data_IF_292287206136
#
_entry.id   IF_292287206136
#
_cell.length_a   1.000
_cell.length_b   1.000
_cell.length_c   1.000
_cell.angle_alpha   90.00
_cell.angle_beta   90.00
_cell.angle_gamma   90.00
#
_symmetry.space_group_name_H-M   'P 1'
#
loop_
_entity.id
_entity.type
_entity.pdbx_description
1 polymer ?
#
# COMPACT_ATOMS: atom_id res chain seq x y z
N UNK A 1 -35.54 0.83 26.68
CA UNK A 1 -35.61 -0.74 27.69
C UNK A 1 -34.40 -1.39 26.76
N UNK A 2 -33.67 -2.33 27.72
CA UNK A 2 -33.00 -3.75 27.02
C UNK A 2 -32.89 -4.27 28.18
N UNK A 3 -33.37 -5.74 29.12
CA UNK A 3 -34.39 -6.31 28.34
C UNK A 3 -33.69 -7.27 28.17
N UNK A 4 -33.89 -8.62 29.07
CA UNK A 4 -33.44 -9.41 29.37
C UNK A 4 -31.76 -9.66 29.91
N UNK A 5 -31.65 -10.24 30.97
CA UNK A 5 -30.80 -10.72 32.29
C UNK A 5 -29.20 -11.03 31.07
N UNK A 6 -28.05 -10.20 30.54
CA UNK A 6 -26.89 -10.76 30.22
C UNK A 6 -25.89 -11.00 31.06
N UNK A 7 -26.92 -11.44 32.52
CA UNK A 7 -26.14 -12.54 33.21
C UNK A 7 -26.38 -13.63 33.43
N UNK A 8 -27.77 -14.49 32.41
CA UNK A 8 -28.22 -15.35 32.29
C UNK A 8 -27.03 -16.70 31.62
N UNK A 9 -26.26 -15.71 31.21
CA UNK A 9 -25.31 -16.99 30.21
C UNK A 9 -23.93 -17.48 31.34
N UNK A 10 -24.49 -18.96 31.11
CA UNK A 10 -23.38 -19.73 31.91
C UNK A 10 -22.02 -19.27 31.91
N UNK A 11 -21.75 -18.89 30.71
CA UNK A 11 -20.12 -18.34 30.60
C UNK A 11 -19.91 -16.84 31.28
N UNK A 12 -21.21 -16.25 31.01
CA UNK A 12 -20.98 -14.96 31.68
C UNK A 12 -20.85 -14.94 33.20
N UNK A 13 -21.29 -16.08 33.74
CA UNK A 13 -21.98 -16.13 35.12
C UNK A 13 -20.33 -16.34 36.04
N UNK A 14 -20.02 -17.63 35.34
CA UNK A 14 -18.56 -18.24 35.06
C UNK A 14 -17.22 -17.19 35.64
N UNK A 15 -17.49 -16.40 34.52
CA UNK A 15 -16.31 -15.14 34.41
C UNK A 15 -16.78 -14.00 35.65
N UNK A 16 -17.94 -14.25 35.93
CA UNK A 16 -18.41 -12.78 36.63
C UNK A 16 -17.90 -13.52 38.17
N UNK A 17 -18.34 -14.35 38.56
CA UNK A 17 -17.64 -15.19 39.62
C UNK A 17 -16.19 -15.15 39.74
N UNK A 18 -15.46 -15.12 38.67
CA UNK A 18 -13.32 -15.60 38.65
C UNK A 18 -13.18 -13.96 39.15
N UNK A 19 -14.01 -13.10 38.23
CA UNK A 19 -13.68 -11.48 38.25
C UNK A 19 -13.80 -11.10 39.71
N UNK A 20 -15.18 -11.33 40.41
CA UNK A 20 -15.27 -10.91 41.26
C UNK A 20 -13.97 -11.80 42.43
N UNK A 21 -14.09 -12.96 42.73
CA UNK A 21 -13.31 -13.42 43.04
C UNK A 21 -11.87 -12.97 43.43
N UNK A 22 -11.13 -12.46 42.38
CA UNK A 22 -10.00 -11.85 41.55
C UNK A 22 -10.09 -10.51 42.57
N UNK A 23 -10.72 -9.86 42.20
CA UNK A 23 -10.87 -8.17 42.94
C UNK A 23 -10.89 -8.46 44.22
N UNK A 24 -11.06 -8.89 44.89
CA UNK A 24 -10.96 -8.78 46.87
C UNK A 24 -12.15 -8.49 47.10
N UNK A 25 -12.86 -8.22 46.16
CA UNK A 25 -14.51 -7.97 47.16
C UNK A 25 -14.46 -9.36 47.76
N UNK A 26 -14.07 -9.78 48.72
CA UNK A 26 -14.28 -10.18 49.98
C UNK A 26 -15.50 -9.26 50.72
N UNK A 27 -17.05 -9.90 50.20
CA UNK A 27 -17.57 -9.56 51.52
C UNK A 27 -16.93 -10.02 52.70
N UNK A 28 -17.04 -9.10 53.84
CA UNK A 28 -16.98 -9.67 55.78
C UNK A 28 -17.80 -11.32 55.63
N UNK A 29 -17.06 -11.79 56.00
CA UNK A 29 -17.71 -13.33 56.93
C UNK A 29 -18.64 -14.32 55.79
N UNK A 30 -18.34 -15.32 55.92
CA UNK A 30 -18.73 -16.75 55.57
C UNK A 30 -19.87 -16.81 54.23
N UNK A 31 -19.07 -17.13 53.09
CA UNK A 31 -19.98 -18.01 51.87
C UNK A 31 -18.45 -18.64 51.17
N UNK A 32 -19.10 -19.78 50.57
CA UNK A 32 -18.40 -20.68 49.90
C UNK A 32 -18.46 -19.48 48.06
N UNK A 33 -17.82 -20.37 47.43
CA UNK A 33 -18.27 -19.95 46.16
C UNK A 33 -19.65 -19.69 45.67
N UNK A 34 -20.56 -21.16 46.09
CA UNK A 34 -22.08 -21.37 46.04
C UNK A 34 -22.81 -19.73 46.81
N UNK A 35 -22.38 -19.88 47.72
CA UNK A 35 -23.18 -18.35 48.50
C UNK A 35 -23.03 -16.81 47.63
N UNK A 36 -21.86 -16.88 47.18
CA UNK A 36 -21.82 -15.72 45.86
C UNK A 36 -22.42 -15.33 45.10
N UNK A 37 -22.23 -17.01 44.18
CA UNK A 37 -23.22 -17.26 43.28
C UNK A 37 -24.68 -16.95 43.88
N UNK A 38 -25.35 -17.73 44.69
CA UNK A 38 -26.99 -17.26 45.44
C UNK A 38 -27.23 -15.72 45.16
N UNK A 39 -26.07 -15.09 45.70
CA UNK A 39 -26.28 -13.49 46.03
C UNK A 39 -26.62 -13.13 44.95
N UNK A 40 -25.47 -13.57 43.80
CA UNK A 40 -25.41 -13.23 42.03
C UNK A 40 -26.84 -13.02 41.63
N UNK A 41 -27.54 -14.44 41.67
CA UNK A 41 -28.79 -14.78 41.25
C UNK A 41 -29.70 -14.24 42.13
N UNK A 42 -29.79 -13.37 42.95
CA UNK A 42 -30.79 -13.05 43.99
C UNK A 42 -30.19 -11.36 43.79
N UNK A 43 -29.12 -10.64 43.31
CA UNK A 43 -29.37 -9.38 42.94
C UNK A 43 -30.09 -9.09 41.69
N UNK A 44 -29.64 -10.71 40.61
CA UNK A 44 -30.52 -10.38 39.75
C UNK A 44 -32.03 -10.49 39.20
N UNK A 45 -32.79 -10.96 40.43
CA UNK A 45 -34.40 -11.17 40.24
C UNK A 45 -34.90 -10.31 41.62
N UNK A 46 -34.09 -9.77 42.34
CA UNK A 46 -34.56 -8.97 43.49
C UNK A 46 -34.11 -7.41 42.94
N UNK A 47 -34.40 -6.45 42.25
CA UNK A 47 -34.47 -5.13 41.60
C UNK A 47 -33.23 -4.11 42.18
N UNK A 48 -32.47 -3.71 42.02
CA UNK A 48 -31.04 -2.87 42.43
C UNK A 48 -31.06 -1.81 43.46
N UNK A 49 -32.11 -2.62 45.17
CA UNK A 49 -32.11 -1.72 45.93
C UNK A 49 -31.72 -1.36 46.86
N UNK A 50 -30.09 -1.15 46.43
CA UNK A 50 -28.94 -1.03 47.31
C UNK A 50 -28.10 -0.09 46.11
N UNK A 51 -27.35 1.07 46.18
CA UNK A 51 -26.77 1.58 45.58
C UNK A 51 -25.31 1.37 45.27
N UNK A 52 -24.67 -0.19 46.54
CA UNK A 52 -23.71 -0.78 46.12
C UNK A 52 -23.77 -1.53 45.10
N UNK A 53 -24.51 -2.73 44.84
CA UNK A 53 -25.21 -3.54 44.31
C UNK A 53 -25.01 -2.92 42.46
N UNK A 54 -25.90 -1.30 42.72
CA UNK A 54 -25.34 -1.24 41.49
C UNK A 54 -23.87 -0.98 40.85
N UNK A 55 -23.50 0.15 41.49
CA UNK A 55 -22.08 0.22 41.07
C UNK A 55 -20.89 -1.13 40.87
N UNK A 56 -21.42 -2.30 41.80
CA UNK A 56 -21.16 -3.77 41.56
C UNK A 56 -20.78 -4.20 40.15
N UNK A 57 -22.59 -4.28 39.99
CA UNK A 57 -22.89 -4.78 38.64
C UNK A 57 -23.23 -3.69 37.47
N UNK A 58 -22.47 -2.49 37.54
CA UNK A 58 -21.82 -1.39 36.31
C UNK A 58 -20.30 -1.53 36.36
N UNK A 59 -19.53 -1.91 37.37
CA UNK A 59 -18.38 -2.49 37.17
C UNK A 59 -17.90 -3.68 36.41
N UNK A 60 -18.62 -4.58 36.54
CA UNK A 60 -18.91 -5.99 35.84
C UNK A 60 -19.21 -5.90 34.86
N UNK A 61 -20.45 -5.03 34.24
CA UNK A 61 -20.49 -4.82 33.05
C UNK A 61 -19.71 -4.48 32.05
N UNK A 62 -19.04 -3.09 33.16
CA UNK A 62 -17.82 -2.53 32.00
C UNK A 62 -16.81 -3.26 31.61
N UNK A 63 -16.19 -4.12 32.66
CA UNK A 63 -15.19 -5.20 32.37
C UNK A 63 -15.71 -6.10 31.46
N UNK A 64 -17.08 -6.95 31.69
CA UNK A 64 -17.43 -7.65 30.50
C UNK A 64 -17.37 -7.07 29.21
N UNK A 65 -17.85 -6.07 28.78
CA UNK A 65 -18.01 -5.38 27.82
C UNK A 65 -16.26 -5.10 27.06
N UNK A 66 -15.75 -4.71 27.99
CA UNK A 66 -13.76 -4.66 27.30
C UNK A 66 -13.40 -6.09 27.52
N UNK A 67 -13.68 -6.91 28.02
CA UNK A 67 -13.02 -8.66 28.00
C UNK A 67 -13.43 -9.04 26.47
N UNK A 68 -15.45 -8.66 26.11
CA UNK A 68 -16.06 -9.35 25.03
C UNK A 68 -15.37 -8.45 23.76
N UNK A 69 -14.69 -6.56 24.19
CA UNK A 69 -14.42 -6.61 23.09
C UNK A 69 -12.65 -6.76 22.78
N UNK A 70 -12.07 -7.51 24.24
CA UNK A 70 -10.67 -7.95 23.57
C UNK A 70 -10.59 -8.88 22.73
N UNK A 71 -11.90 -10.27 23.14
CA UNK A 71 -12.25 -11.34 22.48
C UNK A 71 -12.33 -11.52 21.43
N UNK A 72 -13.13 -10.51 20.54
CA UNK A 72 -13.96 -10.34 19.27
C UNK A 72 -12.61 -9.76 18.42
N UNK A 73 -11.81 -9.38 18.88
CA UNK A 73 -10.50 -9.06 18.11
C UNK A 73 -9.48 -9.67 17.28
N UNK A 74 -9.57 -11.14 17.62
CA UNK A 74 -9.20 -12.37 17.02
C UNK A 74 -8.24 -12.33 15.42
N UNK A 75 -8.06 -11.07 15.07
CA UNK A 75 -7.66 -10.04 13.56
C UNK A 75 -6.82 -9.43 14.25
N UNK A 76 -7.31 -8.90 15.15
CA UNK A 76 -6.15 -7.33 15.86
C UNK A 76 -5.72 -7.61 17.11
N UNK A 77 -3.85 -7.69 16.89
CA UNK A 77 -3.42 -7.77 18.24
C UNK A 77 -3.13 -6.33 18.79
N UNK A 78 -3.44 -6.44 19.78
CA UNK A 78 -3.40 -5.20 20.61
C UNK A 78 -1.84 -5.03 21.21
N UNK A 79 -0.74 -4.37 20.44
CA UNK A 79 0.53 -4.12 20.78
C UNK A 79 0.37 -3.12 21.64
N UNK A 80 1.23 -2.74 22.82
CA UNK A 80 1.32 -1.16 23.42
C UNK A 80 2.96 -0.85 23.27
N UNK A 81 2.46 0.42 22.57
CA UNK A 81 4.18 0.92 21.86
C UNK A 81 4.19 1.75 23.15
N UNK A 82 5.39 2.12 23.15
CA UNK A 82 5.81 3.24 24.17
C UNK A 82 6.57 4.13 23.79
N UNK A 83 5.99 5.53 23.44
CA UNK A 83 7.17 6.36 22.54
C UNK A 83 7.23 7.51 23.23
N UNK A 84 8.72 7.75 22.69
CA UNK A 84 9.39 9.15 23.42
C UNK A 84 8.49 10.06 23.41
N UNK A 85 8.23 11.40 24.32
CA UNK A 85 7.46 12.68 24.29
C UNK A 85 7.41 13.35 23.00
N UNK A 86 8.68 13.53 22.52
CA UNK A 86 8.70 13.80 21.33
C UNK A 86 8.00 13.08 20.07
N UNK A 87 8.18 12.19 20.03
CA UNK A 87 7.64 11.40 18.95
C UNK A 87 6.45 11.05 19.17
N UNK A 88 5.50 10.99 20.36
CA UNK A 88 4.17 11.15 20.25
C UNK A 88 3.49 12.61 20.24
N UNK A 89 4.07 13.91 20.30
CA UNK A 89 4.00 15.19 20.08
C UNK A 89 3.73 15.44 18.22
N UNK A 90 4.87 14.88 17.44
CA UNK A 90 5.04 14.20 16.44
C UNK A 90 3.80 13.94 15.78
N UNK A 91 3.81 12.58 16.13
CA UNK A 91 2.42 11.80 15.66
C UNK A 91 1.31 12.45 16.01
N UNK A 92 1.32 13.04 16.82
CA UNK A 92 0.02 13.75 17.55
C UNK A 92 -0.73 14.87 16.48
N UNK A 93 0.59 15.52 16.02
CA UNK A 93 0.44 16.87 15.44
C UNK A 93 -0.09 16.15 13.74
N UNK A 94 0.57 15.08 13.05
CA UNK A 94 0.59 14.01 11.79
C UNK A 94 -1.23 13.29 11.80
N UNK A 95 -1.20 12.96 13.28
CA UNK A 95 -2.75 12.68 13.48
C UNK A 95 -3.64 13.76 13.14
N UNK A 96 -3.50 14.84 13.87
CA UNK A 96 -4.46 15.81 13.48
C UNK A 96 -4.56 16.53 12.06
N UNK A 97 -3.42 16.40 11.12
CA UNK A 97 -3.44 16.72 10.10
C UNK A 97 -4.23 15.82 8.93
N UNK A 98 -3.56 14.69 9.35
CA UNK A 98 -4.40 13.64 8.29
C UNK A 98 -5.78 13.48 8.75
N UNK A 99 -6.39 14.11 9.61
CA UNK A 99 -7.87 13.32 10.87
C UNK A 99 -7.74 11.82 10.98
N UNK A 100 -6.92 11.37 11.10
CA UNK A 100 -6.59 9.95 11.24
C UNK A 100 -6.53 9.84 13.02
N UNK A 101 -6.99 8.36 13.03
CA UNK A 101 -6.30 7.96 14.61
C UNK A 101 -4.82 8.07 14.68
N UNK A 102 -4.56 7.66 15.84
CA UNK A 102 -2.62 8.17 15.57
C UNK A 102 -2.02 6.25 15.23
N UNK A 103 -3.02 5.61 15.62
CA UNK A 103 -2.35 4.29 14.89
C UNK A 103 -3.04 4.17 13.14
N UNK A 104 -3.96 4.41 12.94
CA UNK A 104 -4.32 4.89 11.30
C UNK A 104 -3.39 5.21 10.90
N UNK A 105 -2.61 6.39 11.46
CA UNK A 105 -1.49 7.09 10.79
C UNK A 105 0.17 6.72 10.74
N UNK A 106 0.09 5.61 12.17
CA UNK A 106 1.42 5.20 11.47
C UNK A 106 1.01 3.77 10.53
N UNK A 107 -0.24 3.45 10.67
CA UNK A 107 -0.10 2.36 9.64
C UNK A 107 -0.25 2.77 8.21
N UNK A 108 -0.16 4.17 7.86
CA UNK A 108 0.00 4.81 6.67
C UNK A 108 1.19 5.03 6.38
N UNK A 109 1.73 6.08 7.70
CA UNK A 109 3.33 6.19 7.56
C UNK A 109 3.77 4.61 7.05
N UNK A 110 3.97 3.85 7.83
CA UNK A 110 4.85 2.32 7.68
C UNK A 110 4.60 1.70 6.19
N UNK A 111 3.39 2.31 5.85
CA UNK A 111 3.01 1.17 4.19
C UNK A 111 3.41 2.02 3.20
N UNK A 112 3.66 3.61 3.71
CA UNK A 112 3.93 4.71 2.42
C UNK A 112 5.49 4.07 2.24
N UNK A 113 6.33 4.51 3.47
CA UNK A 113 7.77 3.63 3.55
C UNK A 113 8.17 2.62 2.97
N UNK A 114 7.40 1.80 3.32
CA UNK A 114 7.60 0.15 2.71
C UNK A 114 7.67 0.42 0.85
N UNK A 115 6.30 0.86 0.51
CA UNK A 115 5.86 0.87 -0.80
C UNK A 115 6.96 1.78 -1.88
N UNK A 116 7.63 3.02 -0.81
CA UNK A 116 8.64 3.35 -1.58
C UNK A 116 10.03 2.97 -1.57
N UNK A 117 10.38 1.78 -0.23
CA UNK A 117 11.50 1.21 -0.85
C UNK A 117 11.52 -0.12 -1.42
N UNK A 118 10.08 -0.65 -1.96
CA UNK A 118 9.75 -1.74 -2.66
C UNK A 118 9.86 -1.30 -4.22
N UNK A 119 9.18 0.41 -4.28
CA UNK A 119 9.58 1.01 -6.01
C UNK A 119 10.81 1.60 -6.31
N UNK A 120 11.75 1.65 -5.24
CA UNK A 120 13.09 2.08 -5.36
C UNK A 120 13.75 0.84 -5.70
N UNK A 121 13.81 -0.04 -5.03
CA UNK A 121 14.35 -1.36 -5.04
C UNK A 121 13.45 -2.15 -6.22
N UNK A 122 12.72 -2.15 -6.97
CA UNK A 122 12.14 -2.64 -8.22
C UNK A 122 12.96 -2.16 -9.26
N UNK A 123 13.20 -0.34 -9.20
CA UNK A 123 13.69 0.39 -10.35
C UNK A 123 15.16 0.11 -10.31
N UNK A 124 15.76 -0.26 -9.39
CA UNK A 124 17.56 -0.71 -9.44
C UNK A 124 17.29 -2.03 -9.70
N UNK A 125 16.26 -3.05 -9.23
CA UNK A 125 16.59 -4.14 -10.49
C UNK A 125 16.76 -4.16 -11.66
N UNK A 126 15.24 -3.26 -11.93
CA UNK A 126 15.12 -2.93 -13.73
C UNK A 126 16.26 -2.48 -14.18
N UNK A 127 16.66 -1.21 -13.48
CA UNK A 127 18.06 -1.11 -14.58
C UNK A 127 19.08 -2.26 -14.53
N UNK A 128 19.41 -2.82 -13.71
CA UNK A 128 19.96 -3.76 -13.64
C UNK A 128 19.70 -4.65 -15.24
N UNK A 129 18.63 -5.03 -15.09
CA UNK A 129 18.08 -5.58 -16.73
C UNK A 129 18.05 -4.92 -18.11
N UNK A 130 17.80 -3.66 -17.89
CA UNK A 130 18.28 -2.78 -19.15
C UNK A 130 19.48 -2.54 -19.55
N UNK A 131 20.92 -2.49 -18.35
CA UNK A 131 22.17 -2.60 -18.79
C UNK A 131 22.50 -3.78 -19.49
N UNK A 132 22.09 -5.12 -19.05
CA UNK A 132 22.49 -5.88 -19.24
C UNK A 132 21.53 -6.43 -20.68
N UNK A 133 20.79 -5.74 -21.15
CA UNK A 133 20.69 -6.17 -22.31
C UNK A 133 20.93 -4.80 -23.45
N UNK A 134 21.10 -3.83 -22.78
CA UNK A 134 22.58 -3.10 -23.82
C UNK A 134 23.43 -3.51 -23.82
N UNK A 135 24.09 -4.07 -22.98
CA UNK A 135 25.61 -4.61 -23.05
C UNK A 135 25.76 -5.77 -24.05
N UNK A 136 23.84 -6.43 -24.61
CA UNK A 136 24.11 -7.73 -25.31
C UNK A 136 23.71 -6.84 -26.82
N UNK A 137 23.09 -6.02 -26.92
CA UNK A 137 23.05 -5.11 -27.87
C UNK A 137 24.24 -4.60 -28.79
N UNK A 138 24.93 -4.01 -27.80
CA UNK A 138 26.22 -3.57 -28.40
C UNK A 138 27.08 -4.58 -28.67
N UNK A 139 27.37 -5.80 -27.95
CA UNK A 139 28.12 -6.71 -28.82
C UNK A 139 27.61 -7.23 -30.06
N UNK A 140 26.27 -7.64 -30.39
CA UNK A 140 25.99 -7.72 -31.62
C UNK A 140 25.92 -6.84 -32.76
N UNK A 141 26.09 -5.23 -32.47
CA UNK A 141 26.21 -4.51 -33.08
C UNK A 141 27.64 -4.58 -33.54
N UNK A 142 28.61 -4.97 -32.95
CA UNK A 142 29.74 -4.87 -33.25
C UNK A 142 29.99 -5.70 -34.39
N UNK A 143 29.57 -7.09 -33.57
CA UNK A 143 29.48 -8.39 -34.52
C UNK A 143 29.14 -8.08 -35.62
N UNK A 144 28.12 -7.04 -35.97
CA UNK A 144 27.75 -6.75 -37.12
C UNK A 144 28.16 -5.80 -38.43
N UNK A 145 29.13 -5.17 -37.51
CA UNK A 145 30.16 -3.97 -37.96
C UNK A 145 31.10 -4.64 -38.65
N UNK A 146 31.82 -5.54 -37.79
CA UNK A 146 33.01 -6.86 -38.15
C UNK A 146 32.63 -7.65 -39.39
N UNK A 147 31.29 -8.05 -39.09
CA UNK A 147 30.86 -8.81 -40.46
C UNK A 147 31.16 -8.01 -41.77
N UNK A 148 30.39 -6.46 -41.74
CA UNK A 148 29.67 -5.62 -42.94
C UNK A 148 31.70 -5.13 -42.84
N UNK A 149 32.34 -5.06 -42.32
CA UNK A 149 33.83 -4.55 -42.64
C UNK A 149 34.53 -5.88 -43.38
N UNK A 150 34.23 -7.32 -43.44
CA UNK A 150 34.45 -8.65 -43.90
C UNK A 150 34.34 -8.54 -45.16
N UNK A 151 32.83 -7.98 -45.14
CA UNK A 151 32.15 -8.07 -46.72
C UNK A 151 32.42 -7.06 -47.49
N UNK A 152 32.62 -5.89 -47.03
CA UNK A 152 33.45 -4.86 -47.84
C UNK A 152 34.60 -4.99 -47.93
N UNK A 153 35.57 -5.94 -47.28
CA UNK A 153 37.14 -6.00 -48.28
C UNK A 153 36.86 -7.25 -49.21
N UNK A 154 35.52 -8.14 -48.56
CA UNK A 154 35.53 -9.15 -49.70
C UNK A 154 35.25 -8.65 -51.31
N UNK A 155 33.82 -7.75 -51.30
CA UNK A 155 33.40 -7.46 -52.09
C UNK A 155 34.34 -6.29 -52.88
N UNK A 156 35.17 -5.82 -52.05
CA UNK A 156 36.18 -4.41 -52.68
C UNK A 156 37.31 -4.61 -53.53
N UNK A 157 37.22 -6.21 -53.45
CA UNK A 157 38.39 -7.40 -54.54
C UNK A 157 37.39 -7.58 -55.17
N UNK A 158 36.20 -7.33 -55.60
CA UNK A 158 35.07 -8.46 -56.88
C UNK A 158 34.95 -6.64 -57.36
N UNK A 159 35.29 -6.47 -58.95
CA UNK A 159 35.21 -5.56 -59.43
C UNK A 159 33.45 -5.82 -59.85
N UNK A 160 32.60 -6.23 -59.29
CA UNK A 160 31.04 -6.78 -60.00
C UNK A 160 30.28 -5.91 -59.04
N UNK A 161 29.17 -5.14 -59.89
CA UNK A 161 27.90 -4.34 -59.50
C UNK A 161 27.19 -5.56 -58.76
N UNK A 162 27.31 -6.05 -57.60
CA UNK A 162 25.69 -7.20 -57.70
C UNK A 162 24.60 -6.65 -57.30
N UNK A 163 23.87 -6.56 -58.03
CA UNK A 163 22.10 -6.46 -58.52
C UNK A 163 21.89 -8.05 -57.87
N UNK A 164 21.18 -7.48 -56.45
CA UNK A 164 20.98 -8.69 -56.23
C UNK A 164 19.33 -9.09 -56.82
N UNK A 165 19.25 -10.64 -57.13
CA UNK A 165 17.87 -11.13 -57.61
C UNK A 165 17.27 -11.47 -56.21
N UNK A 166 15.66 -11.24 -56.78
CA UNK A 166 14.53 -11.34 -55.75
C UNK A 166 14.87 -12.61 -54.73
N UNK A 167 15.34 -13.71 -55.21
CA UNK A 167 15.30 -14.96 -53.94
C UNK A 167 16.42 -14.48 -53.41
N UNK A 168 17.66 -14.17 -53.74
CA UNK A 168 18.76 -13.36 -52.76
C UNK A 168 18.73 -12.33 -51.61
N UNK A 169 17.21 -11.28 -52.04
CA UNK A 169 16.98 -10.47 -51.19
C UNK A 169 16.22 -10.95 -50.30
N UNK A 170 15.17 -12.32 -50.57
CA UNK A 170 14.26 -13.18 -49.29
C UNK A 170 15.23 -13.64 -48.86
N UNK A 171 16.44 -14.34 -49.07
CA UNK A 171 16.79 -15.03 -48.35
C UNK A 171 18.00 -14.08 -47.11
N UNK A 172 18.18 -12.87 -47.90
CA UNK A 172 18.76 -12.40 -46.72
C UNK A 172 17.71 -11.38 -45.51
N UNK A 173 16.65 -11.23 -46.20
CA UNK A 173 15.38 -11.38 -45.02
C UNK A 173 15.21 -12.57 -44.18
N UNK A 174 15.42 -13.72 -44.35
CA UNK A 174 15.18 -14.69 -43.37
C UNK A 174 16.31 -14.86 -42.78
N UNK A 175 17.77 -14.60 -43.14
CA UNK A 175 18.82 -14.67 -41.93
C UNK A 175 18.88 -13.69 -41.37
N UNK A 176 18.03 -12.29 -41.39
CA UNK A 176 17.53 -11.38 -40.72
C UNK A 176 16.77 -11.53 -39.62
N UNK A 177 15.97 -12.03 -39.86
CA UNK A 177 14.59 -12.57 -38.66
C UNK A 177 15.05 -13.90 -37.81
N UNK A 178 15.92 -14.78 -38.53
CA UNK A 178 16.34 -15.76 -37.52
C UNK A 178 17.92 -15.09 -36.79
N UNK A 179 18.33 -14.19 -37.04
CA UNK A 179 19.02 -13.20 -36.46
C UNK A 179 18.60 -12.22 -35.42
N UNK A 180 17.90 -11.65 -35.57
CA UNK A 180 16.41 -11.31 -34.70
C UNK A 180 16.26 -12.59 -33.72
N UNK A 181 15.41 -13.53 -34.07
CA UNK A 181 15.13 -14.36 -33.20
C UNK A 181 16.06 -14.91 -32.28
N UNK A 182 17.62 -15.00 -32.32
CA UNK A 182 18.65 -15.88 -31.55
C UNK A 182 18.81 -14.53 -30.87
N UNK A 183 18.63 -13.24 -31.23
CA UNK A 183 18.99 -12.03 -29.93
C UNK A 183 18.05 -12.20 -28.85
N UNK A 184 16.93 -12.03 -29.52
CA UNK A 184 15.83 -12.47 -28.65
C UNK A 184 15.71 -13.25 -27.47
N UNK A 185 16.22 -14.32 -27.76
CA UNK A 185 16.70 -15.61 -26.57
C UNK A 185 17.57 -15.40 -25.75
N UNK A 186 18.45 -14.45 -26.32
CA UNK A 186 19.50 -14.09 -25.08
C UNK A 186 18.98 -12.84 -24.51
N UNK A 187 18.06 -12.42 -24.77
CA UNK A 187 17.77 -11.04 -23.95
C UNK A 187 16.81 -11.25 -22.17
N UNK A 188 17.60 -11.04 -21.60
CA UNK A 188 16.67 -11.24 -20.25
C UNK A 188 15.77 -10.72 -20.17
N UNK A 189 14.70 -11.68 -19.81
CA UNK A 189 13.22 -10.73 -19.55
C UNK A 189 13.11 -9.61 -19.12
N UNK A 190 12.07 -8.74 -19.64
CA UNK A 190 11.67 -7.31 -19.62
C UNK A 190 10.89 -7.58 -17.79
N UNK A 191 11.41 -7.02 -17.30
CA UNK A 191 10.75 -6.76 -15.61
C UNK A 191 9.11 -6.24 -15.75
N UNK A 192 8.31 -7.01 -15.19
CA UNK A 192 6.83 -7.13 -15.29
C UNK A 192 5.90 -6.11 -15.55
N UNK A 193 6.79 -4.98 -14.67
CA UNK A 193 5.28 -3.43 -15.09
C UNK A 193 5.45 -2.95 -16.18
N UNK A 194 5.69 -3.56 -17.74
CA UNK A 194 5.53 -2.89 -18.57
C UNK A 194 5.31 -4.17 -19.62
N UNK A 195 4.71 -4.95 -19.36
CA UNK A 195 4.04 -5.89 -20.28
C UNK A 195 2.70 -5.29 -20.23
N UNK A 196 2.30 -4.38 -21.20
CA UNK A 196 1.07 -3.64 -21.73
C UNK A 196 0.69 -5.43 -22.43
N UNK A 197 -0.35 -5.77 -21.63
CA UNK A 197 -1.04 -6.65 -21.64
C UNK A 197 -1.97 -6.70 -22.94
N UNK A 198 -1.57 -7.28 -23.88
CA UNK A 198 -2.44 -7.24 -25.39
C UNK A 198 -4.14 -7.71 -25.17
N UNK A 199 -4.42 -6.53 -25.02
CA UNK A 199 -6.32 -6.30 -24.56
C UNK A 199 -6.44 -7.74 -25.92
N UNK A 200 -6.91 -8.78 -25.37
CA UNK A 200 -7.14 -10.00 -26.10
C UNK A 200 -8.31 -9.46 -26.94
N UNK A 201 -8.21 -9.43 -28.49
CA UNK A 201 -10.00 -8.89 -29.09
C UNK A 201 -10.89 -9.24 -28.31
N UNK A 202 -11.86 -8.75 -27.67
CA UNK A 202 -13.03 -8.76 -26.89
C UNK A 202 -13.90 -9.51 -28.04
N UNK A 203 -13.91 -10.61 -28.84
CA UNK A 203 -14.96 -11.00 -29.49
C UNK A 203 -16.65 -10.31 -28.71
N UNK A 204 -17.45 -9.69 -29.55
CA UNK A 204 -18.75 -9.36 -29.41
C UNK A 204 -19.52 -10.36 -29.71
N UNK A 205 -19.75 -11.13 -28.95
CA UNK A 205 -21.06 -11.83 -28.98
C UNK A 205 -22.48 -11.48 -28.58
N UNK A 206 -23.41 -10.73 -29.72
CA UNK A 206 -24.22 -10.04 -29.59
C UNK A 206 -25.15 -11.09 -29.34
N UNK A 207 -25.59 -10.75 -28.18
CA UNK A 207 -27.28 -11.46 -27.77
C UNK A 207 -27.97 -10.40 -28.35
N UNK A 208 -29.10 -10.64 -28.93
CA UNK A 208 -30.08 -10.01 -29.04
C UNK A 208 -31.02 -9.98 -27.96
N UNK A 209 -31.24 -8.92 -27.71
CA UNK A 209 -32.71 -8.97 -26.27
C UNK A 209 -33.60 -7.84 -27.10
N UNK A 210 -34.73 -8.50 -26.88
CA UNK A 210 -35.19 -7.62 -27.63
C UNK A 210 -36.63 -7.13 -26.26
N UNK A 211 -36.60 -5.47 -27.11
CA UNK A 211 -36.98 -4.43 -25.99
C UNK A 211 -38.77 -4.69 -25.46
N UNK A 212 -38.49 -4.31 -24.38
CA UNK A 212 -39.68 -4.39 -23.95
C UNK A 212 -39.74 -2.15 -22.87
N UNK A 213 -40.83 -1.19 -23.41
CA UNK A 213 -40.31 -0.27 -22.93
C UNK A 213 -41.14 0.23 -21.48
N UNK A 214 -41.00 1.15 -20.67
CA UNK A 214 -41.57 2.30 -19.84
C UNK A 214 -40.65 2.96 -19.37
N UNK A 215 -41.78 4.40 -19.91
CA UNK A 215 -41.32 5.89 -19.34
C UNK A 215 -41.17 6.29 -17.79
N UNK A 216 -40.07 7.05 -17.72
CA UNK A 216 -40.85 8.32 -16.85
C UNK A 216 -39.65 9.52 -16.02
N UNK A 217 -39.73 10.30 -17.21
CA UNK A 217 -39.14 11.73 -16.17
C UNK A 217 -38.13 12.18 -15.52
N UNK A 218 -37.50 13.38 -16.25
CA UNK A 218 -36.57 14.04 -16.48
C UNK A 218 -37.25 14.67 -14.91
N UNK A 219 -36.65 15.96 -14.30
CA UNK A 219 -35.43 17.42 -14.84
C UNK A 219 -34.67 17.91 -13.77
N UNK A 220 -34.25 18.97 -15.00
CA UNK A 220 -32.38 19.04 -14.77
C UNK A 220 -32.23 20.22 -13.47
N UNK A 221 -31.14 20.62 -13.15
CA UNK A 221 -31.06 21.34 -12.78
C UNK A 221 -29.02 22.03 -13.03
N UNK A 222 -29.02 23.19 -13.46
CA UNK A 222 -28.40 23.59 -13.64
C UNK A 222 -27.31 24.69 -12.51
N UNK A 223 -26.40 25.36 -12.24
CA UNK A 223 -25.88 26.43 -11.52
C UNK A 223 -24.48 26.34 -11.48
N UNK A 224 -23.45 26.48 -12.47
CA UNK A 224 -22.40 27.48 -12.24
C UNK A 224 -21.47 28.29 -11.33
N UNK A 225 -20.65 28.51 -11.44
CA UNK A 225 -19.77 29.52 -11.28
C UNK A 225 -19.25 29.95 -9.93
N UNK A 226 -18.18 30.11 -9.28
CA UNK A 226 -17.39 30.99 -8.28
C UNK A 226 -16.39 30.71 -8.21
N UNK A 227 -15.48 31.44 -9.02
CA UNK A 227 -13.87 31.84 -8.97
C UNK A 227 -13.28 31.91 -7.22
N UNK A 228 -12.32 31.97 -6.89
CA UNK A 228 -11.74 32.25 -5.55
C UNK A 228 -10.04 31.90 -5.96
N UNK A 229 -9.06 32.73 -6.06
CA UNK A 229 -8.03 33.28 -6.25
C UNK A 229 -7.32 32.73 -4.67
N UNK A 230 -6.10 31.93 -4.26
CA UNK A 230 -5.17 31.76 -3.10
C UNK A 230 -3.86 31.70 -3.60
N UNK A 231 -3.26 32.21 -3.27
CA UNK A 231 -1.16 32.66 -3.79
C UNK A 231 -1.01 31.57 -2.52
N UNK A 232 0.24 31.29 -3.48
CA UNK A 232 0.97 30.06 -2.81
C UNK A 232 2.24 30.91 -1.99
N UNK A 233 2.41 30.65 -0.73
CA UNK A 233 3.42 31.33 -0.43
C UNK A 233 4.97 30.82 -0.05
N UNK A 234 4.89 29.22 -0.76
CA UNK A 234 6.53 28.63 -0.84
C UNK A 234 7.18 28.85 -1.67
N UNK A 235 6.90 29.82 -2.38
CA UNK A 235 8.45 29.90 -3.93
C UNK A 235 9.97 30.88 -3.82
N UNK A 236 9.41 31.15 -2.50
CA UNK A 236 10.96 32.30 -1.99
C UNK A 236 11.83 31.42 -1.02
N UNK A 237 11.45 30.54 -0.32
CA UNK A 237 12.35 29.80 0.86
C UNK A 237 13.84 28.59 -0.55
N UNK A 238 13.17 28.47 -1.55
CA UNK A 238 14.25 27.38 -2.73
C UNK A 238 14.88 28.33 -3.38
N UNK A 239 14.61 30.26 -3.41
CA UNK A 239 16.14 30.94 -3.97
C UNK A 239 17.13 31.48 -3.33
N UNK A 240 16.95 31.19 -1.93
CA UNK A 240 17.79 31.73 -1.22
C UNK A 240 19.04 30.25 -0.85
N UNK A 241 18.53 29.16 -0.93
CA UNK A 241 20.14 28.14 -0.46
C UNK A 241 20.23 28.10 -2.14
N UNK A 242 19.95 28.42 -2.81
CA UNK A 242 20.72 27.90 -4.82
C UNK A 242 21.80 29.55 -4.42
N UNK A 243 21.72 30.49 -4.28
CA UNK A 243 22.14 31.62 -3.96
C UNK A 243 24.45 31.47 -2.94
N UNK A 244 23.31 30.48 -1.85
CA UNK A 244 24.29 30.23 -0.85
C UNK A 244 25.74 29.43 -1.20
N UNK A 245 25.17 28.21 -2.21
CA UNK A 245 26.02 27.44 -2.80
C UNK A 245 27.15 27.87 -3.84
N UNK A 246 26.42 28.98 -4.74
CA UNK A 246 27.34 29.76 -5.70
C UNK A 246 28.42 29.80 -5.09
N UNK A 247 28.46 31.11 -3.50
CA UNK A 247 29.23 32.40 -3.26
C UNK A 247 30.45 31.14 -2.81
N UNK A 248 30.02 30.01 -2.21
CA UNK A 248 31.53 28.62 -1.26
C UNK A 248 32.19 28.29 -2.57
N UNK A 249 31.43 28.02 -3.95
CA UNK A 249 32.38 27.76 -5.18
C UNK A 249 33.42 28.63 -5.54
N UNK A 250 32.88 30.02 -5.58
CA UNK A 250 33.89 31.04 -6.08
C UNK A 250 35.07 31.32 -4.77
N UNK A 251 34.81 31.26 -3.51
CA UNK A 251 36.28 31.23 -2.85
C UNK A 251 36.89 30.23 -3.26
N UNK A 252 36.31 29.12 -3.35
CA UNK A 252 37.45 28.25 -3.41
C UNK A 252 38.20 27.84 -4.66
N UNK A 253 37.92 28.34 -5.92
CA UNK A 253 38.46 28.76 -6.90
C UNK A 253 39.71 29.81 -7.00
N UNK A 254 39.30 30.85 -6.33
CA UNK A 254 39.84 31.86 -5.37
C UNK A 254 41.63 31.64 -4.77
N UNK A 255 41.15 30.55 -3.74
CA UNK A 255 42.94 30.16 -3.45
C UNK A 255 43.51 29.27 -4.38
N UNK A 256 43.30 28.56 -5.54
CA UNK A 256 44.23 27.93 -6.13
C UNK A 256 45.33 28.60 -6.59
N UNK A 257 45.07 29.83 -7.41
CA UNK A 257 45.51 30.73 -8.01
C UNK A 257 46.13 31.84 -7.33
N UNK A 258 47.35 31.74 -5.75
CA UNK A 258 48.15 32.08 -5.64
C UNK A 258 49.25 31.23 -4.93
#
# INVERSE_FOLDING_TARGET
>A
MLGKNWLTNNVVQTWALQYLQRRGLRYPEQGSAQALYDKLTRVNTVKENTPENREILRKLKGAWSQRKHRSDKERKKNSNYVFTTEAARKLDRLANDFQLTKIATLELIVSDRLDQENTFTSAKRDDGVYKKRAAIFERHLDQALEELCRYKLLFGIAESDPLLTAAQHEEVKSLARSRKAAIIKELPPLPDGKRKKSKKPRTFTKHSSTATPSDTEQPATDHSEATAACEHPEEIQNQRELRQGDMEIKRLLNNKES
#
